data_IF_656605411340
#
_entry.id   IF_656605411340
#
_cell.length_a   1.000
_cell.length_b   1.000
_cell.length_c   1.000
_cell.angle_alpha   90.00
_cell.angle_beta   90.00
_cell.angle_gamma   90.00
#
_symmetry.space_group_name_H-M   'P 1'
#
loop_
_entity.id
_entity.type
_entity.pdbx_description
1 polymer ?
#
# COMPACT_ATOMS: atom_id res chain seq x y z
N UNK A 1 4.08 -3.83 -26.79
CA UNK A 1 4.61 -4.83 -26.60
C UNK A 1 5.93 -5.09 -26.00
N UNK A 2 6.67 -4.25 -27.01
CA UNK A 2 8.26 -4.76 -27.22
C UNK A 2 8.84 -3.85 -25.74
N UNK A 3 8.23 -2.54 -25.21
CA UNK A 3 8.75 -2.26 -23.82
C UNK A 3 8.39 -3.33 -22.56
N UNK A 4 6.97 -3.65 -22.57
CA UNK A 4 6.79 -5.18 -21.53
C UNK A 4 7.82 -6.07 -21.90
N UNK A 5 8.06 -6.53 -22.79
CA UNK A 5 8.82 -8.10 -23.44
C UNK A 5 10.72 -7.65 -23.25
N UNK A 6 10.49 -5.84 -23.00
CA UNK A 6 11.73 -5.42 -23.02
C UNK A 6 11.61 -5.52 -21.28
N UNK A 7 10.97 -4.92 -20.30
CA UNK A 7 11.12 -5.03 -18.65
C UNK A 7 11.26 -6.29 -18.18
N UNK A 8 10.28 -6.84 -18.78
CA UNK A 8 10.53 -8.65 -18.37
C UNK A 8 11.74 -8.85 -18.59
N UNK A 9 12.87 -9.04 -19.56
CA UNK A 9 14.50 -9.42 -19.53
C UNK A 9 14.96 -8.76 -18.96
N UNK A 10 14.68 -8.06 -18.12
CA UNK A 10 15.22 -7.33 -16.91
C UNK A 10 15.18 -8.56 -15.93
N UNK A 11 14.07 -9.10 -15.42
CA UNK A 11 13.71 -10.00 -14.83
C UNK A 11 13.63 -11.45 -15.15
N UNK A 12 14.56 -11.46 -16.06
CA UNK A 12 14.52 -13.15 -16.97
C UNK A 12 14.73 -14.37 -15.82
N UNK A 13 15.18 -14.22 -14.34
CA UNK A 13 15.73 -14.71 -13.55
C UNK A 13 14.16 -15.30 -12.67
N UNK A 14 13.47 -14.30 -12.66
CA UNK A 14 11.85 -14.35 -11.92
C UNK A 14 11.13 -15.12 -12.95
N UNK A 15 10.64 -14.34 -14.03
CA UNK A 15 10.14 -14.80 -15.36
C UNK A 15 9.93 -15.03 -16.48
N UNK A 16 9.19 -15.52 -17.16
CA UNK A 16 9.33 -16.05 -18.72
C UNK A 16 7.88 -15.92 -19.48
N UNK A 17 8.10 -15.34 -20.58
CA UNK A 17 6.89 -15.33 -21.80
C UNK A 17 6.86 -16.88 -22.37
N UNK A 18 5.79 -16.93 -22.22
CA UNK A 18 5.26 -18.81 -22.82
C UNK A 18 3.74 -18.18 -23.59
N UNK A 19 3.28 -18.16 -25.11
CA UNK A 19 2.51 -18.07 -25.87
C UNK A 19 1.63 -16.55 -24.97
N UNK A 20 2.53 -14.95 -25.45
CA UNK A 20 1.88 -14.01 -24.60
C UNK A 20 1.90 -14.02 -23.56
N UNK A 21 1.65 -14.72 -22.44
CA UNK A 21 1.79 -14.99 -20.75
C UNK A 21 3.07 -14.58 -20.64
N UNK A 22 2.99 -14.26 -18.97
CA UNK A 22 3.99 -13.46 -18.59
C UNK A 22 4.14 -14.68 -17.44
N UNK A 23 4.79 -15.91 -17.13
CA UNK A 23 4.63 -16.96 -16.45
C UNK A 23 5.68 -16.94 -15.35
N UNK A 24 6.06 -17.64 -14.54
CA UNK A 24 6.84 -17.36 -12.88
C UNK A 24 7.64 -18.37 -13.13
N UNK A 25 8.93 -19.00 -12.92
CA UNK A 25 9.86 -19.84 -12.99
C UNK A 25 9.72 -20.62 -12.00
N UNK A 26 9.22 -21.81 -12.14
CA UNK A 26 9.21 -23.24 -10.99
C UNK A 26 10.41 -23.01 -9.60
N UNK A 27 11.57 -22.81 -10.53
CA UNK A 27 12.38 -23.06 -9.55
C UNK A 27 13.41 -22.05 -8.46
N UNK A 28 12.48 -21.26 -8.57
CA UNK A 28 12.33 -20.15 -7.78
C UNK A 28 12.39 -20.11 -6.07
N UNK A 29 11.88 -21.15 -5.50
CA UNK A 29 11.28 -21.79 -4.23
C UNK A 29 12.82 -22.00 -3.49
N UNK A 30 14.01 -22.41 -4.15
CA UNK A 30 14.92 -23.00 -3.27
C UNK A 30 16.06 -21.73 -3.15
N UNK A 31 16.28 -20.25 -3.42
CA UNK A 31 17.05 -19.71 -3.27
C UNK A 31 17.00 -18.03 -2.67
N UNK A 32 16.29 -18.10 -1.20
CA UNK A 32 15.86 -16.75 -0.63
C UNK A 32 15.83 -17.07 0.38
N UNK A 33 16.44 -16.62 1.23
CA UNK A 33 16.51 -16.24 2.93
C UNK A 33 15.04 -15.49 3.46
N UNK A 34 14.39 -15.22 2.13
CA UNK A 34 12.12 -14.49 2.77
C UNK A 34 11.86 -16.00 2.43
N UNK A 35 11.90 -17.38 2.50
CA UNK A 35 11.07 -18.50 2.36
C UNK A 35 10.87 -18.53 4.04
N UNK A 36 11.63 -18.25 5.04
CA UNK A 36 11.48 -18.03 6.43
C UNK A 36 10.33 -17.21 6.93
N UNK A 37 10.03 -15.46 6.02
CA UNK A 37 9.67 -14.81 6.04
C UNK A 37 7.70 -15.38 6.05
N UNK A 38 7.91 -16.60 5.12
CA UNK A 38 6.26 -17.45 4.87
C UNK A 38 6.08 -18.65 4.96
N UNK A 39 6.92 -19.43 5.74
CA UNK A 39 7.03 -20.52 6.55
C UNK A 39 6.08 -20.44 7.93
N UNK A 40 5.31 -20.98 8.08
CA UNK A 40 4.29 -21.34 9.36
C UNK A 40 3.22 -20.64 8.50
N UNK A 41 3.29 -19.60 7.47
CA UNK A 41 2.10 -19.17 6.86
C UNK A 41 1.37 -19.58 5.36
N UNK A 42 2.43 -19.82 4.84
CA UNK A 42 1.95 -20.64 4.02
C UNK A 42 2.08 -22.15 3.77
N UNK A 43 1.77 -23.17 2.94
CA UNK A 43 2.75 -24.54 2.31
C UNK A 43 3.27 -23.77 0.92
N UNK A 44 4.03 -24.95 1.21
CA UNK A 44 5.47 -25.07 -0.11
C UNK A 44 4.62 -24.51 -1.77
N UNK A 45 3.63 -25.02 -2.03
CA UNK A 45 3.15 -24.52 -3.74
C UNK A 45 2.50 -23.48 -3.37
N UNK A 46 1.95 -22.90 -2.42
CA UNK A 46 1.63 -21.13 -2.46
C UNK A 46 2.69 -20.38 -2.16
N UNK A 47 4.28 -21.00 -1.72
CA UNK A 47 5.35 -19.84 -1.44
C UNK A 47 5.85 -19.94 -2.94
N UNK A 48 5.73 -21.14 -3.88
CA UNK A 48 6.28 -20.89 -4.90
C UNK A 48 6.00 -20.38 -6.01
N UNK A 49 4.24 -20.07 -5.73
CA UNK A 49 3.54 -19.16 -6.71
C UNK A 49 3.60 -17.17 -5.97
N UNK A 50 4.06 -17.40 -4.73
CA UNK A 50 3.43 -15.83 -3.98
C UNK A 50 5.15 -15.55 -4.29
N UNK A 51 5.67 -16.04 -3.71
CA UNK A 51 6.96 -15.68 -3.42
C UNK A 51 7.79 -14.46 -4.75
N UNK A 52 7.57 -15.06 -6.24
CA UNK A 52 7.79 -13.77 -7.31
C UNK A 52 7.48 -12.60 -7.12
N UNK A 53 6.02 -12.77 -6.78
CA UNK A 53 5.15 -11.43 -6.87
C UNK A 53 5.91 -10.58 -5.76
N UNK A 54 5.87 -11.14 -4.14
CA UNK A 54 6.46 -10.49 -3.64
C UNK A 54 7.90 -9.81 -4.20
N UNK A 55 8.97 -11.15 -4.60
CA UNK A 55 10.15 -9.70 -5.30
C UNK A 55 9.86 -9.24 -6.03
N UNK A 56 9.20 -9.39 -7.15
CA UNK A 56 8.83 -8.32 -7.88
C UNK A 56 8.20 -6.83 -7.38
N UNK A 57 7.61 -6.58 -6.67
CA UNK A 57 7.26 -5.74 -5.71
C UNK A 57 8.17 -4.96 -4.95
N UNK A 58 9.19 -5.87 -4.49
CA UNK A 58 10.44 -5.23 -3.88
C UNK A 58 11.19 -4.57 -4.71
N UNK A 59 11.38 -4.72 -6.00
CA UNK A 59 11.95 -4.24 -7.54
C UNK A 59 11.01 -2.81 -8.24
N UNK A 60 10.14 -2.97 -8.19
CA UNK A 60 9.37 -1.94 -8.37
C UNK A 60 9.24 -1.01 -7.56
N UNK A 61 9.04 -1.10 -6.07
CA UNK A 61 9.40 0.17 -4.96
C UNK A 61 9.63 1.05 -5.42
N UNK A 62 11.17 1.00 -5.80
CA UNK A 62 12.44 1.90 -5.81
C UNK A 62 12.05 2.53 -7.27
N UNK A 63 11.12 2.24 -8.35
CA UNK A 63 10.54 2.79 -9.23
C UNK A 63 9.37 3.53 -9.22
N UNK A 64 8.11 3.19 -7.91
CA UNK A 64 7.25 4.23 -7.51
C UNK A 64 7.77 5.66 -6.79
N UNK A 65 8.24 5.84 -6.56
CA UNK A 65 8.67 7.41 -6.50
C UNK A 65 8.48 8.10 -6.98
N UNK A 66 8.81 7.82 -8.61
CA UNK A 66 8.22 8.81 -9.61
C UNK A 66 6.35 9.10 -9.86
N UNK A 67 5.93 7.78 -9.37
CA UNK A 67 4.35 7.78 -9.33
C UNK A 67 3.63 7.74 -8.38
N UNK A 68 3.92 7.80 -7.16
CA UNK A 68 3.92 7.85 -5.30
C UNK A 68 3.08 9.06 -5.21
N UNK A 69 3.26 9.76 -5.46
CA UNK A 69 2.76 11.67 -5.30
C UNK A 69 1.82 11.92 -6.36
N UNK A 70 1.55 11.92 -7.46
CA UNK A 70 1.05 11.80 -8.21
C UNK A 70 -0.81 10.49 -7.66
N UNK A 71 -0.08 9.62 -7.59
CA UNK A 71 -0.84 8.24 -7.05
C UNK A 71 -1.79 8.69 -5.65
N UNK A 72 -1.29 9.15 -4.94
CA UNK A 72 -1.41 9.88 -3.70
C UNK A 72 -2.51 10.95 -3.87
N UNK A 73 -2.29 12.27 -4.63
CA UNK A 73 -3.25 13.11 -4.60
C UNK A 73 -4.27 12.76 -5.56
N UNK A 74 -4.00 11.79 -6.55
CA UNK A 74 -5.55 11.57 -6.86
C UNK A 74 -6.44 10.38 -5.78
N UNK A 75 -6.16 9.78 -5.16
CA UNK A 75 -6.28 9.03 -4.24
C UNK A 75 -7.10 9.90 -3.37
N UNK A 76 -6.67 11.66 -2.93
CA UNK A 76 -6.94 12.05 -1.91
C UNK A 76 -8.69 12.60 -2.34
N UNK A 77 -8.82 12.89 -3.45
CA UNK A 77 -10.13 13.27 -4.02
C UNK A 77 -11.18 12.67 -3.20
N UNK A 78 -11.23 11.38 -2.88
CA UNK A 78 -12.05 10.56 -2.02
C UNK A 78 -12.64 10.92 -0.83
N UNK A 79 -11.54 10.27 0.01
CA UNK A 79 -11.39 11.29 1.19
C UNK A 79 -11.55 12.62 1.75
N UNK A 80 -10.64 13.51 0.85
CA UNK A 80 -11.37 14.95 0.96
C UNK A 80 -12.36 15.57 0.98
N UNK A 81 -13.62 14.86 0.10
CA UNK A 81 -15.04 14.72 0.36
C UNK A 81 -15.27 14.79 1.33
N UNK A 82 -15.39 13.58 1.79
CA UNK A 82 -15.95 13.08 3.18
C UNK A 82 -15.58 13.36 4.83
N UNK A 83 -14.18 13.87 4.67
CA UNK A 83 -13.38 13.43 5.84
C UNK A 83 -12.85 14.79 5.94
N UNK A 84 -12.16 15.93 4.70
CA UNK A 84 -11.33 16.84 4.73
C UNK A 84 -11.90 18.12 4.26
N UNK A 85 -13.09 17.87 4.30
CA UNK A 85 -14.23 19.52 4.27
C UNK A 85 -13.92 19.93 2.37
N UNK A 86 -13.60 18.87 1.90
CA UNK A 86 -13.65 19.03 0.59
C UNK A 86 -12.04 19.41 0.20
N UNK A 87 -11.11 19.74 1.04
CA UNK A 87 -9.37 20.59 0.36
C UNK A 87 -8.65 18.76 0.25
N UNK A 88 -8.04 18.47 -1.16
CA UNK A 88 -7.81 17.30 -1.52
C UNK A 88 -6.59 17.76 -0.99
N UNK A 89 -5.96 18.91 -0.96
CA UNK A 89 -4.19 18.86 -0.32
C UNK A 89 -4.42 18.50 1.33
N UNK A 90 -4.98 18.75 2.37
CA UNK A 90 -5.22 18.36 3.42
C UNK A 90 -5.66 16.75 3.63
N UNK A 91 -5.95 15.95 2.65
CA UNK A 91 -6.36 14.78 2.56
C UNK A 91 -4.96 14.17 2.44
N UNK A 92 -4.23 15.10 1.36
CA UNK A 92 -3.22 14.30 0.47
C UNK A 92 -1.93 14.55 1.54
N UNK A 93 -1.39 15.47 2.29
CA UNK A 93 -0.81 15.67 3.24
C UNK A 93 -0.76 14.53 4.68
N UNK A 94 -2.31 14.10 4.87
CA UNK A 94 -2.66 13.11 6.12
C UNK A 94 -2.19 11.72 5.40
N UNK A 95 -2.80 11.33 4.25
CA UNK A 95 -2.27 10.65 3.64
C UNK A 95 -0.52 10.03 3.08
N UNK A 96 0.34 11.10 3.00
CA UNK A 96 1.46 11.03 2.70
C UNK A 96 1.88 10.84 4.32
N UNK A 97 2.05 11.46 4.97
CA UNK A 97 2.20 11.12 6.69
C UNK A 97 2.29 9.84 7.03
N UNK A 98 0.92 9.30 6.44
CA UNK A 98 0.72 7.42 7.08
C UNK A 98 1.76 6.96 6.40
N UNK A 99 1.55 7.35 4.87
CA UNK A 99 3.08 6.33 3.81
C UNK A 99 4.32 6.55 4.21
N UNK A 100 4.81 7.83 5.39
CA UNK A 100 5.84 8.02 5.21
C UNK A 100 7.09 7.15 4.91
N UNK A 101 6.67 5.97 5.91
CA UNK A 101 7.73 4.82 6.48
C UNK A 101 7.81 3.96 5.22
N UNK A 102 6.77 3.84 3.91
CA UNK A 102 6.77 2.95 3.13
C UNK A 102 7.30 3.78 2.07
N UNK A 103 7.32 4.55 1.47
CA UNK A 103 7.57 5.59 0.41
C UNK A 103 8.61 5.99 0.62
N UNK A 104 9.91 5.92 -0.03
CA UNK A 104 11.11 7.04 0.10
C UNK A 104 10.80 8.56 -0.77
N UNK A 105 10.18 9.46 -0.11
CA UNK A 105 10.86 10.55 -0.55
C UNK A 105 12.25 11.09 -0.84
N UNK A 106 12.35 11.93 -2.33
CA UNK A 106 13.45 12.40 -2.36
C UNK A 106 14.19 13.13 -0.87
N UNK A 107 14.74 12.65 -0.73
CA UNK A 107 15.76 13.61 0.97
C UNK A 107 15.91 14.72 0.13
N UNK A 108 15.75 16.04 1.12
CA UNK A 108 15.95 17.38 0.64
C UNK A 108 15.34 17.76 -0.83
N UNK A 109 13.93 17.42 -0.83
CA UNK A 109 13.10 18.46 -1.30
C UNK A 109 12.28 18.48 -1.02
N UNK A 110 11.67 19.85 -0.99
CA UNK A 110 10.30 20.63 -0.20
C UNK A 110 8.96 19.46 -0.37
N UNK A 111 8.54 19.62 0.41
CA UNK A 111 7.22 18.72 -0.20
C UNK A 111 5.85 19.29 -0.99
N UNK A 112 6.03 20.76 -1.00
CA UNK A 112 5.28 21.30 -1.69
C UNK A 112 5.95 21.17 -3.29
N UNK A 113 7.31 21.12 -3.51
CA UNK A 113 7.77 21.10 -4.46
C UNK A 113 7.39 19.84 -5.28
N UNK A 114 7.31 18.79 -4.53
CA UNK A 114 7.06 17.39 -4.95
C UNK A 114 5.49 17.50 -5.26
N UNK A 115 4.66 17.86 -4.53
CA UNK A 115 3.19 18.64 -4.96
C UNK A 115 2.88 18.57 -6.10
N UNK A 116 3.74 19.82 -6.61
CA UNK A 116 3.53 21.33 -7.08
C UNK A 116 3.72 20.50 -8.75
N UNK A 117 5.13 19.30 -8.50
CA UNK A 117 5.67 18.83 -9.90
C UNK A 117 4.40 17.33 -10.14
N UNK A 118 3.93 16.78 -9.30
CA UNK A 118 3.28 15.61 -9.28
C UNK A 118 1.78 16.44 -9.91
N UNK A 119 1.29 17.48 -9.29
CA UNK A 119 -0.44 17.77 -10.33
C UNK A 119 0.12 18.80 -11.95
N UNK A 120 1.85 19.15 -12.04
CA UNK A 120 1.92 19.23 -13.74
C UNK A 120 1.91 17.93 -13.99
N UNK A 121 2.10 16.82 -13.83
CA UNK A 121 2.21 15.52 -14.79
C UNK A 121 0.69 15.15 -14.68
N UNK A 122 -0.27 15.45 -13.62
CA UNK A 122 -1.77 15.16 -13.27
C UNK A 122 -2.50 15.81 -14.26
N UNK A 123 -2.20 17.00 -14.57
CA UNK A 123 -2.61 17.87 -15.80
C UNK A 123 -2.10 17.59 -16.90
N UNK A 124 -0.90 17.29 -17.17
CA UNK A 124 -0.34 16.63 -18.53
C UNK A 124 -0.59 15.51 -19.23
N UNK A 125 -1.07 14.34 -17.91
CA UNK A 125 -2.15 13.31 -18.55
C UNK A 125 -3.20 13.54 -18.39
N UNK A 126 -3.94 14.84 -18.46
CA UNK A 126 -5.16 14.87 -18.16
C UNK A 126 -6.02 14.02 -17.12
N UNK A 127 -5.85 13.48 -16.12
CA UNK A 127 -5.94 13.11 -14.81
C UNK A 127 -6.80 13.86 -14.09
N UNK A 128 -5.97 14.93 -14.17
CA UNK A 128 -6.52 16.44 -13.45
C UNK A 128 -7.10 17.40 -14.33
N UNK A 129 -8.30 17.74 -14.22
CA UNK A 129 -8.60 19.17 -15.19
C UNK A 129 -8.26 20.59 -14.74
N UNK A 130 -7.27 20.46 -15.65
CA UNK A 130 -6.70 22.10 -15.72
C UNK A 130 -6.91 23.35 -15.18
N UNK A 131 -8.89 23.55 -15.47
CA UNK A 131 -9.63 24.78 -15.40
C UNK A 131 -9.97 24.23 -14.15
N UNK A 132 -10.67 23.51 -13.83
CA UNK A 132 -11.65 23.01 -13.15
C UNK A 132 -11.36 22.87 -11.48
N UNK A 133 -10.05 21.80 -11.72
CA UNK A 133 -9.20 21.23 -10.62
C UNK A 133 -9.90 20.05 -9.70
N UNK A 134 -11.02 19.69 -11.18
CA UNK A 134 -11.67 17.93 -10.77
C UNK A 134 -11.00 16.86 -11.67
N UNK A 135 -11.25 15.94 -11.32
CA UNK A 135 -10.90 14.52 -11.79
C UNK A 135 -10.93 14.82 -13.39
N UNK A 136 -10.10 14.27 -14.06
CA UNK A 136 -9.86 14.73 -15.69
C UNK A 136 -10.61 13.34 -16.47
N UNK A 137 -10.23 12.98 -17.89
CA UNK A 137 -10.80 12.01 -18.56
C UNK A 137 -10.24 10.89 -18.82
N UNK A 138 -8.86 11.35 -18.17
CA UNK A 138 -7.79 9.90 -18.56
C UNK A 138 -8.06 9.22 -17.46
N UNK A 139 -9.13 8.08 -17.11
CA UNK A 139 -9.39 7.08 -16.62
C UNK A 139 -8.05 5.67 -16.78
N UNK A 140 -7.46 5.59 -17.55
CA UNK A 140 -6.80 4.52 -17.44
C UNK A 140 -5.22 4.80 -16.79
N UNK A 141 -4.88 5.94 -17.06
CA UNK A 141 -3.29 6.63 -16.19
C UNK A 141 -3.94 6.63 -14.88
N UNK A 142 -5.17 7.28 -14.22
CA UNK A 142 -5.72 7.36 -12.89
C UNK A 142 -5.90 5.98 -12.26
N UNK A 143 -6.65 4.67 -12.78
CA UNK A 143 -6.55 3.61 -12.37
C UNK A 143 -5.21 2.61 -12.35
N UNK A 144 -4.24 3.61 -13.13
CA UNK A 144 -2.92 2.11 -13.07
C UNK A 144 -2.14 3.01 -11.95
N UNK A 145 -2.62 4.59 -11.60
CA UNK A 145 -1.57 5.32 -10.39
C UNK A 145 -2.36 4.42 -8.86
N UNK A 146 -3.88 4.49 -9.21
CA UNK A 146 -4.45 3.87 -8.15
C UNK A 146 -4.28 2.45 -7.81
N UNK A 147 -4.24 1.45 -8.41
CA UNK A 147 -3.76 0.21 -8.84
C UNK A 147 -2.57 -0.17 -7.67
N UNK A 148 -1.57 1.43 -8.45
CA UNK A 148 -0.12 0.99 -7.43
C UNK A 148 -0.10 1.10 -6.01
N UNK A 149 -0.85 1.97 -5.76
CA UNK A 149 -1.18 2.11 -4.47
C UNK A 149 -2.01 0.89 -3.29
N UNK A 150 -3.35 0.21 -4.11
CA UNK A 150 -3.65 -1.16 -3.44
C UNK A 150 -3.14 -1.55 -2.83
N UNK A 151 -1.80 -2.41 -2.93
CA UNK A 151 -1.16 -3.11 -2.20
C UNK A 151 -0.69 -2.96 -0.67
N UNK A 152 -0.57 -1.54 -0.73
CA UNK A 152 -0.14 -0.71 0.65
C UNK A 152 -1.31 -0.16 1.36
N UNK A 153 -2.49 0.78 0.94
CA UNK A 153 -3.82 0.30 1.42
C UNK A 153 -3.99 -0.30 2.09
N UNK A 154 -4.38 -1.94 1.58
CA UNK A 154 -5.02 -2.88 1.45
C UNK A 154 -4.19 -3.47 3.25
N UNK A 155 -2.32 -3.56 2.73
CA UNK A 155 -1.82 -3.86 4.08
C UNK A 155 -1.89 -2.85 5.09
N UNK A 156 -1.71 -1.68 4.86
CA UNK A 156 -2.18 -0.93 5.95
C UNK A 156 -2.95 -0.93 6.77
N UNK A 157 -4.37 -1.50 6.08
CA UNK A 157 -5.82 -1.63 6.95
C UNK A 157 -6.04 -2.88 7.60
N UNK A 158 -5.06 -3.83 6.77
CA UNK A 158 -5.25 -5.14 7.41
C UNK A 158 -4.64 -4.88 8.84
N UNK A 159 -3.38 -4.15 9.34
CA UNK A 159 -2.27 -3.95 10.51
C UNK A 159 -3.53 -3.07 11.18
N UNK A 160 -4.56 -2.25 10.64
CA UNK A 160 -5.43 -1.43 11.53
C UNK A 160 -6.45 -2.11 11.97
N UNK A 161 -7.04 -3.16 10.97
CA UNK A 161 -7.80 -3.71 11.80
C UNK A 161 -7.12 -5.01 12.67
N UNK A 162 -6.19 -5.59 12.52
CA UNK A 162 -6.15 -6.45 13.43
C UNK A 162 -5.10 -6.24 14.72
N UNK A 163 -5.09 -4.44 15.11
CA UNK A 163 -4.98 -3.73 16.10
C UNK A 163 -6.61 -4.05 16.64
N UNK A 164 -7.56 -3.55 16.39
CA UNK A 164 -8.45 -3.26 16.88
C UNK A 164 -9.49 -4.79 17.31
N UNK A 165 -9.03 -5.98 15.87
CA UNK A 165 -9.35 -7.03 16.74
C UNK A 165 -8.98 -7.75 18.07
N UNK A 166 -7.25 -7.07 18.42
CA UNK A 166 -6.97 -8.07 18.88
C UNK A 166 -7.16 -7.07 20.30
N UNK A 167 -7.48 -5.58 20.31
CA UNK A 167 -8.09 -4.65 21.44
C UNK A 167 -9.15 -5.67 21.84
N UNK A 168 -10.04 -5.48 21.17
CA UNK A 168 -11.59 -6.41 21.72
C UNK A 168 -11.43 -7.85 21.90
N UNK A 169 -10.67 -8.69 21.82
CA UNK A 169 -9.66 -9.94 22.31
C UNK A 169 -9.19 -9.82 23.33
N UNK A 170 -8.83 -8.60 23.84
CA UNK A 170 -7.61 -8.51 25.24
C UNK A 170 -6.43 -9.09 24.84
N UNK A 171 -5.77 -9.44 23.50
CA UNK A 171 -5.04 -10.30 23.30
C UNK A 171 -3.68 -9.16 23.53
N UNK A 172 -2.93 -9.37 24.04
CA UNK A 172 -1.14 -9.00 23.84
C UNK A 172 -0.59 -8.62 22.79
N UNK A 173 -0.68 -7.28 22.63
CA UNK A 173 -0.08 -6.56 21.44
C UNK A 173 1.75 -6.28 21.38
N UNK A 174 2.40 -7.69 21.26
CA UNK A 174 3.46 -7.04 20.94
C UNK A 174 3.93 -7.58 19.62
N UNK A 175 4.97 -6.68 19.18
CA UNK A 175 5.11 -6.43 17.09
C UNK A 175 4.74 -7.71 16.69
N UNK A 176 5.42 -9.00 17.17
CA UNK A 176 5.78 -9.95 16.69
C UNK A 176 4.22 -10.68 16.05
N UNK A 177 3.34 -10.92 17.59
CA UNK A 177 2.30 -11.05 17.55
C UNK A 177 1.25 -10.23 16.74
N UNK A 178 1.43 -8.77 16.33
CA UNK A 178 0.29 -8.06 15.37
C UNK A 178 1.23 -8.71 14.29
N UNK A 179 2.65 -8.78 13.92
CA UNK A 179 2.72 -9.32 12.49
C UNK A 179 2.04 -10.97 11.94
N UNK A 180 2.51 -11.61 13.03
CA UNK A 180 1.88 -12.93 12.57
C UNK A 180 0.79 -12.97 12.72
N UNK A 181 -0.29 -12.01 13.22
CA UNK A 181 -2.11 -12.48 13.19
C UNK A 181 -2.52 -11.76 11.64
N UNK A 182 -1.14 -10.39 11.56
CA UNK A 182 -1.72 -9.34 10.44
C UNK A 182 -1.45 -10.32 8.72
N UNK A 183 -0.44 -11.45 9.03
CA UNK A 183 -0.38 -12.30 8.30
C UNK A 183 -1.10 -12.98 7.90
N UNK A 184 -2.01 -14.01 8.84
CA UNK A 184 -2.94 -14.74 8.90
C UNK A 184 -4.16 -13.96 8.35
N UNK A 185 -4.31 -13.23 8.36
CA UNK A 185 -5.83 -12.26 7.97
C UNK A 185 -5.42 -12.44 6.57
N UNK A 186 -4.04 -11.43 6.15
CA UNK A 186 -3.51 -11.69 4.48
C UNK A 186 -3.64 -12.63 4.02
N UNK A 187 -3.16 -13.55 4.53
CA UNK A 187 -3.37 -15.24 4.02
C UNK A 187 -5.15 -15.29 3.30
N UNK A 188 -5.78 -15.29 4.47
CA UNK A 188 -7.22 -16.17 4.25
C UNK A 188 -7.65 -14.77 3.28
N UNK A 189 -7.68 -13.72 3.23
CA UNK A 189 -8.24 -12.69 2.41
C UNK A 189 -7.28 -13.19 0.38
N UNK A 190 -5.96 -13.13 0.67
CA UNK A 190 -5.45 -13.84 -0.22
C UNK A 190 -5.84 -15.51 -1.04
N UNK A 191 -6.45 -15.89 -0.03
CA UNK A 191 -6.62 -17.60 -0.58
C UNK A 191 -8.13 -17.12 -1.73
N UNK A 192 -8.98 -16.50 -0.88
CA UNK A 192 -9.81 -15.87 -1.37
C UNK A 192 -10.14 -15.14 -2.62
N UNK A 193 -8.57 -14.90 -3.48
CA UNK A 193 -8.12 -13.65 -4.34
C UNK A 193 -8.44 -12.24 -4.00
N UNK A 194 -8.77 -11.59 -2.95
CA UNK A 194 -9.23 -10.46 -2.54
C UNK A 194 -7.86 -9.37 -2.85
N UNK A 195 -6.70 -9.67 -2.09
CA UNK A 195 -5.55 -8.90 -2.22
C UNK A 195 -4.75 -9.52 -2.97
N UNK A 196 -3.49 -8.12 -2.79
CA UNK A 196 -2.65 -8.56 -3.71
C UNK A 196 -1.33 -9.42 -2.62
N UNK A 197 -0.28 -10.60 -3.15
CA UNK A 197 0.16 -11.19 -2.58
C UNK A 197 1.64 -10.51 -1.54
N UNK A 198 1.71 -8.94 -2.23
CA UNK A 198 3.09 -8.64 -1.36
C UNK A 198 2.06 -7.81 0.23
N UNK A 199 0.40 -8.27 0.49
CA UNK A 199 0.27 -7.71 1.66
C UNK A 199 0.65 -8.57 2.83
N UNK A 200 1.30 -9.50 2.56
CA UNK A 200 2.28 -10.91 3.24
C UNK A 200 3.61 -10.14 3.79
N UNK A 201 4.01 -9.15 2.87
CA UNK A 201 5.38 -8.63 3.36
C UNK A 201 5.77 -8.38 4.84
N UNK A 202 6.57 -9.23 5.53
CA UNK A 202 6.86 -8.34 7.32
C UNK A 202 6.98 -7.50 7.04
N UNK A 203 7.82 -6.71 6.06
CA UNK A 203 8.44 -5.17 5.73
C UNK A 203 7.85 -4.12 5.79
N UNK A 204 6.41 -4.33 4.92
CA UNK A 204 5.29 -3.41 4.32
C UNK A 204 4.48 -3.40 5.92
N UNK A 205 4.25 -4.44 6.89
CA UNK A 205 3.50 -4.54 7.84
C UNK A 205 4.05 -4.00 9.05
N UNK A 206 5.40 -4.24 9.17
CA UNK A 206 5.73 -3.58 10.00
C UNK A 206 6.22 -1.57 10.11
N UNK A 207 6.57 -1.12 8.23
CA UNK A 207 6.08 0.12 7.99
C UNK A 207 4.86 0.07 7.75
N UNK A 208 3.83 0.14 8.49
CA UNK A 208 2.41 0.39 8.62
C UNK A 208 2.38 0.44 10.31
N UNK A 209 3.00 -0.05 11.44
CA UNK A 209 3.29 0.03 13.00
C UNK A 209 3.73 0.60 13.14
N UNK A 210 5.12 0.99 12.46
CA UNK A 210 5.93 2.24 12.64
C UNK A 210 5.45 3.97 12.29
N UNK A 211 4.51 3.22 11.10
CA UNK A 211 3.61 5.27 11.11
C UNK A 211 2.62 4.89 12.16
N UNK A 212 1.97 4.57 12.47
CA UNK A 212 0.99 4.20 13.15
C UNK A 212 1.66 4.65 14.41
N UNK A 213 3.16 4.13 14.86
CA UNK A 213 3.20 4.73 15.94
C UNK A 213 4.19 6.19 15.83
N UNK A 214 4.38 6.39 14.82
CA UNK A 214 4.66 7.78 14.44
C UNK A 214 3.61 8.98 14.57
N UNK A 215 2.50 8.07 14.38
CA UNK A 215 0.90 9.18 14.27
C UNK A 215 0.22 9.07 15.31
N UNK A 216 0.98 8.75 16.66
CA UNK A 216 0.25 8.13 17.44
C UNK A 216 -1.21 7.48 17.61
N UNK A 217 -1.36 6.63 16.20
CA UNK A 217 -2.39 5.51 16.56
C UNK A 217 -2.30 4.33 17.09
N UNK A 218 -1.33 4.24 18.00
CA UNK A 218 -0.81 3.16 18.88
C UNK A 218 0.28 3.74 19.93
N UNK A 219 0.00 3.93 21.45
CA UNK A 219 0.74 4.07 22.13
C UNK A 219 1.60 2.76 22.53
N UNK A 220 3.42 2.67 22.95
CA UNK A 220 3.60 2.28 23.15
C UNK A 220 4.00 2.13 25.11
N UNK A 221 3.31 0.72 25.14
CA UNK A 221 3.22 0.56 27.08
C UNK A 221 4.65 -0.43 27.29
N UNK A 222 5.39 0.60 28.02
CA UNK A 222 6.16 -0.59 28.41
C UNK A 222 6.45 -0.99 29.85
N UNK A 223 6.30 -2.59 29.52
CA UNK A 223 6.13 -3.08 30.99
C UNK A 223 7.56 -3.78 31.39
N UNK A 224 8.16 -4.01 32.64
CA UNK A 224 9.16 -4.58 32.62
C UNK A 224 9.91 -6.11 32.07
N UNK A 225 8.82 -6.29 31.44
CA UNK A 225 8.80 -7.82 30.35
C UNK A 225 9.08 -7.82 29.15
N UNK A 226 8.21 -6.89 28.61
CA UNK A 226 7.61 -7.12 26.93
C UNK A 226 7.14 -5.75 26.49
N UNK A 227 7.58 -5.29 25.29
CA UNK A 227 6.98 -3.68 24.83
C UNK A 227 5.42 -4.47 23.88
N UNK A 228 4.66 -3.78 24.58
CA UNK A 228 2.89 -3.62 23.68
C UNK A 228 2.36 -2.90 23.63
N UNK A 229 1.90 -2.84 21.81
CA UNK A 229 0.79 -1.78 21.31
C UNK A 229 -0.31 -1.68 21.53
N UNK A 230 -0.85 -0.46 22.14
CA UNK A 230 -2.31 -0.48 22.52
C UNK A 230 -2.83 0.62 21.67
N UNK A 231 -4.18 0.43 20.74
CA UNK A 231 -4.48 1.13 19.59
C UNK A 231 -5.29 2.55 20.30
N UNK A 232 -5.31 3.42 19.44
CA UNK A 232 -6.16 4.36 19.42
C UNK A 232 -7.41 4.19 18.71
N UNK A 233 -8.17 3.30 19.40
CA UNK A 233 -9.38 3.26 18.17
C UNK A 233 -10.14 4.11 17.55
N UNK A 234 -10.00 5.27 17.89
CA UNK A 234 -10.79 6.30 17.15
C UNK A 234 -10.02 6.83 16.02
N UNK A 235 -8.42 7.01 15.92
CA UNK A 235 -7.57 7.10 15.16
C UNK A 235 -7.54 6.31 14.15
N UNK A 236 -7.31 4.76 14.37
CA UNK A 236 -7.59 3.71 13.54
C UNK A 236 -8.86 3.55 12.52
N UNK A 237 -9.55 4.01 12.97
CA UNK A 237 -11.21 3.69 12.60
C UNK A 237 -11.39 4.94 11.84
N UNK A 238 -10.94 5.90 11.92
CA UNK A 238 -10.77 7.29 11.18
C UNK A 238 -9.89 7.17 9.73
N UNK A 239 -8.65 6.55 10.33
CA UNK A 239 -7.76 5.76 8.83
C UNK A 239 -8.52 4.63 8.20
N UNK A 240 -9.30 3.83 8.50
CA UNK A 240 -9.85 2.75 7.94
C UNK A 240 -10.79 3.36 7.29
N UNK A 241 -11.70 4.45 7.72
CA UNK A 241 -12.69 4.81 6.52
C UNK A 241 -11.94 5.97 5.84
N UNK A 242 -10.88 6.58 5.88
CA UNK A 242 -9.61 7.19 4.56
C UNK A 242 -9.81 6.39 3.51
N UNK A 243 -9.28 5.12 4.05
CA UNK A 243 -8.90 3.64 2.83
C UNK A 243 -10.48 3.36 2.14
N UNK A 244 -11.17 2.84 2.73
CA UNK A 244 -12.79 2.65 2.53
C UNK A 244 -13.18 3.55 1.22
N UNK A 245 -12.69 4.93 1.52
CA UNK A 245 -13.29 5.73 0.48
C UNK A 245 -12.60 5.60 -1.16
N UNK A 246 -11.51 5.06 -1.64
CA UNK A 246 -10.87 4.60 -2.71
C UNK A 246 -11.34 4.46 -4.02
N UNK A 247 -11.34 5.16 -4.83
CA UNK A 247 -11.91 5.40 -6.15
C UNK A 247 -12.37 3.73 -6.37
N UNK A 248 -11.40 2.94 -6.26
CA UNK A 248 -11.54 1.17 -6.89
C UNK A 248 -12.64 0.76 -6.21
N UNK A 249 -13.16 1.46 -5.15
CA UNK A 249 -14.45 1.09 -4.22
C UNK A 249 -15.85 1.53 -4.44
N UNK A 250 -15.65 2.55 -4.97
CA UNK A 250 -16.63 4.01 -5.09
C UNK A 250 -17.28 3.79 -6.98
N UNK A 251 -18.77 3.74 -7.04
CA UNK A 251 -18.98 3.96 -8.53
C UNK A 251 -19.14 5.26 -8.97
N UNK A 252 -19.29 6.23 -8.23
CA UNK A 252 -19.46 7.76 -8.32
C UNK A 252 -18.22 8.52 -8.32
N UNK A 253 -17.92 9.32 -8.76
CA UNK A 253 -16.46 10.31 -8.74
C UNK A 253 -17.41 11.11 -7.69
N UNK A 254 -15.93 11.95 -7.11
CA UNK A 254 -16.38 12.98 -5.67
C UNK A 254 -16.16 13.82 -6.54
N UNK A 255 -17.28 15.07 -6.34
CA UNK A 255 -16.84 16.58 -7.01
C UNK A 255 -16.66 17.03 -5.56
N UNK A 256 -14.89 17.15 -6.10
CA UNK A 256 -14.17 17.94 -5.12
C UNK A 256 -13.24 18.83 -6.11
N UNK A 257 -12.73 19.78 -5.64
CA UNK A 257 -11.53 20.47 -6.75
C UNK A 257 -10.20 20.59 -5.75
N UNK A 258 -8.80 20.61 -6.27
CA UNK A 258 -8.21 21.64 -6.00
C UNK A 258 -7.96 22.44 -5.32
#
# INVERSE_FOLDING_TARGET
RDALITACKVHSTLVHSVNDKIMFKKSFSTQVAEVSLLEGVLNEQSISEILPVVMLQLYINPCLHLFVSPALILFSFWPAKTLFNGSVHDAYSYINEVFKCEFVTLNNVDEQDIYNEALVFLRDTECIDAKTGELGPNNKVRLILQHLLQPFITGYSIVAHTLLEMSVQSVRGTQDTILIYSQKIARNLLAKRLIHPYCLSRDMLKNALESFRLLNFITKNVSNTEIQYLPNEKQLLRLISVFDTSEINNKKEPKCRL
#
